data_IF_402668993017
#
_entry.id   IF_402668993017
#
_cell.length_a   1.000
_cell.length_b   1.000
_cell.length_c   1.000
_cell.angle_alpha   90.00
_cell.angle_beta   90.00
_cell.angle_gamma   90.00
#
_symmetry.space_group_name_H-M   'P 1'
#
loop_
_entity.id
_entity.type
_entity.pdbx_description
1 polymer ?
#
# COMPACT_ATOMS: atom_id res chain seq x y z
N UNK A 1 19.28 0.06 -4.29
CA UNK A 1 19.54 0.96 -3.40
C UNK A 1 19.65 0.20 -2.07
N UNK A 2 20.36 -0.10 -0.97
CA UNK A 2 20.69 -1.26 0.09
C UNK A 2 20.24 -0.40 0.97
N UNK A 3 19.36 -0.95 2.48
CA UNK A 3 19.17 -0.10 3.42
C UNK A 3 20.21 0.34 4.74
N UNK A 4 20.45 1.69 4.63
CA UNK A 4 21.53 2.02 6.01
C UNK A 4 21.48 1.36 6.52
N UNK A 5 23.00 0.59 7.25
CA UNK A 5 23.21 0.02 8.35
C UNK A 5 22.63 0.20 9.58
N UNK A 6 22.53 1.59 9.72
CA UNK A 6 21.93 2.24 11.00
C UNK A 6 20.35 2.13 11.23
N UNK A 7 19.69 2.03 10.14
CA UNK A 7 18.55 1.44 9.90
C UNK A 7 18.10 0.21 10.72
N UNK A 8 18.70 -0.53 9.96
CA UNK A 8 18.49 -2.29 10.44
C UNK A 8 19.23 -2.53 12.05
N UNK A 9 20.25 -2.14 12.51
CA UNK A 9 20.64 -2.23 13.58
C UNK A 9 19.58 -1.37 14.49
N UNK A 10 18.58 -0.50 14.48
CA UNK A 10 17.24 -0.52 15.32
C UNK A 10 16.49 -1.74 15.79
N UNK A 11 16.49 -3.10 14.77
CA UNK A 11 15.51 -4.00 14.09
C UNK A 11 16.27 -4.85 15.18
N UNK A 12 14.95 -5.69 16.47
CA UNK A 12 15.56 -6.94 17.48
C UNK A 12 15.92 -7.94 16.12
N UNK A 13 16.95 -9.06 16.15
CA UNK A 13 17.27 -10.12 15.54
C UNK A 13 15.81 -11.06 16.19
N UNK A 14 14.91 -11.66 15.38
CA UNK A 14 14.19 -12.68 16.06
C UNK A 14 15.02 -14.06 15.90
N UNK A 15 14.86 -14.81 16.65
CA UNK A 15 14.84 -16.09 16.37
C UNK A 15 14.50 -17.37 15.53
N UNK A 16 15.06 -18.36 15.31
CA UNK A 16 14.16 -18.88 14.01
C UNK A 16 12.91 -19.45 14.11
N UNK A 17 12.41 -19.65 14.92
CA UNK A 17 11.61 -20.31 15.98
C UNK A 17 10.59 -19.32 16.17
N UNK A 18 11.00 -17.95 16.15
CA UNK A 18 9.93 -16.86 16.53
C UNK A 18 9.25 -16.47 15.20
N UNK A 19 10.22 -16.71 14.24
CA UNK A 19 10.31 -16.52 12.41
C UNK A 19 9.13 -17.25 11.99
N UNK A 20 9.42 -19.07 12.71
CA UNK A 20 8.45 -19.45 11.80
C UNK A 20 7.02 -19.82 12.87
N UNK A 21 7.07 -19.26 13.77
CA UNK A 21 6.18 -19.43 14.55
C UNK A 21 5.23 -17.92 14.05
N UNK A 22 5.71 -16.91 13.73
CA UNK A 22 5.06 -15.97 13.35
C UNK A 22 4.33 -15.86 11.63
N UNK A 23 5.34 -17.04 10.82
CA UNK A 23 4.84 -17.50 9.34
C UNK A 23 3.84 -18.47 9.29
N UNK A 24 3.63 -19.57 10.42
CA UNK A 24 2.76 -20.42 10.65
C UNK A 24 1.42 -19.88 10.06
N UNK A 25 0.61 -20.31 9.15
CA UNK A 25 -0.99 -20.17 8.77
C UNK A 25 -2.25 -19.41 10.27
N UNK A 26 -2.83 -19.12 9.81
CA UNK A 26 -3.85 -18.48 10.49
C UNK A 26 -4.27 -19.31 11.16
N UNK A 27 -5.12 -20.07 13.01
CA UNK A 27 -6.35 -20.71 12.71
C UNK A 27 -6.91 -19.60 13.86
N UNK A 28 -8.38 -19.97 14.23
CA UNK A 28 -9.52 -19.82 14.79
C UNK A 28 -9.41 -18.51 14.42
N UNK A 29 -9.94 -17.22 15.40
CA UNK A 29 -10.35 -15.81 14.92
C UNK A 29 -8.96 -15.26 15.27
N UNK A 30 -8.71 -14.35 14.41
CA UNK A 30 -7.13 -13.45 14.56
C UNK A 30 -7.49 -12.08 14.37
N UNK A 31 -6.36 -11.38 15.14
CA UNK A 31 -6.15 -9.75 15.51
C UNK A 31 -5.61 -9.50 14.55
N UNK A 32 -6.69 -8.52 13.65
CA UNK A 32 -6.01 -7.75 11.64
C UNK A 32 -6.31 -6.45 12.03
N UNK A 33 -4.97 -5.90 11.57
CA UNK A 33 -5.58 -4.30 10.96
C UNK A 33 -5.49 -4.69 9.46
N UNK A 34 -6.42 -3.96 8.58
CA UNK A 34 -6.62 -3.29 7.34
C UNK A 34 -5.58 -2.60 7.28
N UNK A 35 -4.82 -2.24 6.09
CA UNK A 35 -4.44 -1.14 5.87
C UNK A 35 -4.45 -1.42 4.18
N UNK A 36 -5.14 -0.30 3.75
CA UNK A 36 -6.11 0.10 2.79
C UNK A 36 -5.97 1.67 2.05
N UNK A 37 -5.45 1.48 0.74
CA UNK A 37 -6.31 2.76 -0.07
C UNK A 37 -7.43 2.61 -1.12
N UNK A 38 -8.61 2.19 -0.19
CA UNK A 38 -9.70 1.88 -0.86
C UNK A 38 -10.49 2.50 -1.75
N UNK A 39 -10.38 3.73 -1.75
CA UNK A 39 -10.91 4.61 -2.97
C UNK A 39 -10.01 4.96 -4.39
N UNK A 40 -8.55 4.06 -4.59
CA UNK A 40 -7.90 3.95 -5.30
C UNK A 40 -8.47 2.68 -6.60
N UNK A 41 -9.17 1.67 -5.82
CA UNK A 41 -9.38 0.18 -6.71
C UNK A 41 -10.79 -0.57 -6.32
N UNK A 42 -11.87 -0.85 -7.25
CA UNK A 42 -12.65 -1.35 -6.43
C UNK A 42 -12.64 -2.55 -5.14
N UNK A 43 -11.61 -3.50 -5.73
CA UNK A 43 -11.45 -4.75 -4.41
C UNK A 43 -10.92 -4.40 -3.34
N UNK A 44 -10.38 -2.99 -3.24
CA UNK A 44 -10.17 -2.72 -1.64
C UNK A 44 -11.59 -2.39 -1.24
N UNK A 45 -12.28 -1.97 -1.60
CA UNK A 45 -14.02 -1.88 -1.38
C UNK A 45 -14.33 -3.35 -0.86
N UNK A 46 -14.61 -4.32 -1.79
CA UNK A 46 -15.04 -5.59 -1.66
C UNK A 46 -13.87 -6.14 -0.35
N UNK A 47 -12.76 -6.09 -0.50
CA UNK A 47 -11.72 -7.02 0.79
C UNK A 47 -12.15 -6.06 1.98
N UNK A 48 -12.56 -4.55 2.16
CA UNK A 48 -13.00 -4.12 3.76
C UNK A 48 -14.38 -5.09 3.93
N UNK A 49 -15.16 -4.57 2.68
CA UNK A 49 -16.73 -5.06 3.23
C UNK A 49 -16.75 -6.43 3.30
N UNK A 50 -15.83 -7.43 3.04
CA UNK A 50 -15.62 -8.76 3.66
C UNK A 50 -15.23 -8.88 4.38
N UNK A 51 -14.10 -8.11 4.70
CA UNK A 51 -13.36 -8.31 6.19
C UNK A 51 -14.41 -7.82 7.57
N UNK A 52 -15.03 -6.91 7.14
CA UNK A 52 -16.15 -6.62 8.36
C UNK A 52 -17.55 -7.53 8.63
N UNK A 53 -17.44 -7.91 7.55
CA UNK A 53 -18.68 -9.32 7.49
C UNK A 53 -17.63 -10.56 7.76
N UNK A 54 -16.85 -10.76 8.21
CA UNK A 54 -16.07 -12.09 8.54
C UNK A 54 -15.86 -11.60 10.39
N UNK A 55 -16.35 -11.44 10.89
CA UNK A 55 -16.25 -10.90 12.80
C UNK A 55 -15.95 -12.51 13.33
N UNK A 56 -16.65 -13.60 12.78
CA UNK A 56 -16.44 -14.99 13.19
C UNK A 56 -14.72 -15.12 13.00
N UNK A 57 -13.90 -15.22 12.33
CA UNK A 57 -12.84 -15.60 11.48
C UNK A 57 -11.88 -14.09 12.21
N UNK A 58 -12.42 -12.61 11.80
CA UNK A 58 -11.19 -11.63 12.06
C UNK A 58 -11.90 -11.34 13.09
N UNK A 59 -10.82 -10.48 14.32
CA UNK A 59 -10.95 -9.44 15.25
C UNK A 59 -10.41 -8.03 14.74
N UNK A 60 -11.57 -7.41 14.22
CA UNK A 60 -10.77 -6.49 13.09
C UNK A 60 -10.49 -5.36 14.33
N UNK A 61 -9.07 -4.72 14.68
CA UNK A 61 -8.80 -3.65 15.64
C UNK A 61 -8.74 -2.02 14.90
N UNK A 62 -9.23 -2.05 13.95
CA UNK A 62 -9.30 -1.01 13.26
C UNK A 62 -8.69 -1.27 11.72
N UNK A 63 -8.72 0.08 10.40
CA UNK A 63 -8.28 -0.01 9.22
C UNK A 63 -7.69 1.31 9.40
N UNK A 64 -6.41 1.57 8.42
CA UNK A 64 -5.57 2.59 8.18
C UNK A 64 -5.62 2.91 6.95
N UNK A 65 -5.72 4.30 6.64
CA UNK A 65 -6.02 4.75 5.06
C UNK A 65 -4.79 4.67 4.37
N UNK A 66 -4.37 4.40 3.40
CA UNK A 66 -2.86 4.85 2.91
C UNK A 66 -3.24 5.59 1.68
N UNK A 67 -2.11 6.71 1.46
CA UNK A 67 -2.41 7.25 0.38
C UNK A 67 -2.11 6.79 -1.03
N UNK A 68 -2.48 6.66 -1.99
CA UNK A 68 -2.44 6.87 -3.36
C UNK A 68 -2.37 7.58 -4.14
N UNK A 69 -1.66 7.72 -5.39
CA UNK A 69 -1.29 8.25 -6.57
C UNK A 69 -0.90 7.52 -7.85
N UNK A 70 -1.60 8.66 -8.97
CA UNK A 70 -1.15 8.22 -10.13
C UNK A 70 -0.16 9.61 -10.91
N UNK A 71 0.16 10.28 -10.04
CA UNK A 71 1.23 11.27 -10.59
C UNK A 71 2.57 10.55 -11.23
N UNK A 72 3.00 9.50 -10.98
CA UNK A 72 4.26 9.25 -11.34
C UNK A 72 3.98 8.79 -12.79
N UNK A 73 2.66 7.82 -12.97
CA UNK A 73 2.29 7.88 -14.78
C UNK A 73 2.39 9.20 -15.73
N UNK A 74 2.32 10.58 -14.96
CA UNK A 74 2.00 11.34 -15.78
C UNK A 74 2.79 11.73 -16.63
N UNK A 75 4.45 12.14 -16.55
CA UNK A 75 5.74 12.39 -17.45
C UNK A 75 5.49 11.04 -19.00
N UNK A 76 5.67 9.74 -18.26
CA UNK A 76 5.22 8.40 -19.34
C UNK A 76 4.59 8.77 -20.13
N UNK A 77 3.04 9.23 -19.31
CA UNK A 77 1.19 9.14 -20.34
C UNK A 77 1.44 10.03 -21.23
N UNK A 78 2.23 11.59 -21.03
CA UNK A 78 2.16 12.29 -22.14
C UNK A 78 3.23 12.11 -23.38
N UNK A 79 4.65 11.39 -22.83
CA UNK A 79 5.59 11.22 -23.85
C UNK A 79 5.19 10.26 -24.98
N UNK A 80 4.18 8.80 -24.27
CA UNK A 80 3.57 8.35 -24.81
C UNK A 80 2.39 8.96 -25.84
N UNK A 81 1.83 9.75 -25.07
CA UNK A 81 0.99 10.14 -25.81
C UNK A 81 1.37 11.21 -27.24
N UNK A 82 2.56 11.94 -26.83
CA UNK A 82 2.94 12.57 -27.90
C UNK A 82 3.25 11.19 -28.85
N UNK A 83 4.45 10.23 -28.95
CA UNK A 83 4.88 9.57 -29.85
C UNK A 83 3.65 9.23 -30.71
N UNK A 84 2.27 8.21 -29.61
CA UNK A 84 1.37 7.54 -30.69
C UNK A 84 0.39 8.60 -31.72
N UNK A 85 -0.01 9.69 -31.03
CA UNK A 85 -0.43 10.84 -31.60
C UNK A 85 0.18 11.60 -33.26
N UNK A 86 1.75 12.01 -32.88
CA UNK A 86 2.26 12.41 -34.13
C UNK A 86 3.16 11.40 -34.98
N UNK A 87 2.58 9.89 -35.02
CA UNK A 87 3.48 8.64 -35.39
C UNK A 87 4.81 9.03 -35.19
N UNK A 88 5.57 9.57 -34.10
CA UNK A 88 7.27 9.29 -33.88
C UNK A 88 7.48 7.65 -34.01
N UNK A 89 8.83 7.34 -35.00
CA UNK A 89 8.93 6.61 -34.67
C UNK A 89 9.22 5.61 -33.41
N UNK A 90 8.92 4.61 -33.76
CA UNK A 90 9.19 3.45 -32.14
C UNK A 90 10.03 2.45 -32.64
N UNK A 91 10.91 2.36 -32.12
CA UNK A 91 11.86 1.70 -31.46
C UNK A 91 12.73 1.57 -30.17
N UNK A 92 14.16 0.40 -30.17
CA UNK A 92 13.98 -0.09 -29.04
C UNK A 92 14.39 1.00 -27.63
N UNK A 93 14.50 2.48 -28.18
CA UNK A 93 14.51 3.10 -26.60
C UNK A 93 13.14 3.21 -26.16
N UNK A 94 11.59 3.25 -27.08
CA UNK A 94 10.63 3.85 -26.52
C UNK A 94 9.80 2.82 -26.79
N UNK A 95 10.04 1.86 -27.28
CA UNK A 95 9.12 0.19 -27.11
C UNK A 95 8.32 0.27 -25.78
N UNK A 96 8.65 0.00 -24.79
CA UNK A 96 8.36 -0.53 -23.40
C UNK A 96 7.42 0.88 -23.10
N UNK A 97 7.99 1.40 -23.51
CA UNK A 97 6.63 3.14 -22.74
C UNK A 97 5.52 2.75 -23.63
N UNK A 98 5.74 2.95 -25.33
CA UNK A 98 4.57 2.90 -25.73
C UNK A 98 3.86 1.75 -25.25
N UNK A 99 4.33 0.50 -25.21
CA UNK A 99 3.48 -0.66 -24.90
C UNK A 99 3.06 -0.45 -23.69
N UNK A 100 3.15 -0.01 -22.27
CA UNK A 100 3.04 -0.02 -21.20
C UNK A 100 1.92 0.92 -21.35
N UNK A 101 1.91 1.97 -22.12
CA UNK A 101 0.30 3.30 -21.98
C UNK A 101 -0.33 2.91 -23.23
N UNK A 102 0.28 2.15 -24.08
CA UNK A 102 -0.89 2.09 -25.34
C UNK A 102 -2.81 2.08 -24.98
N UNK A 103 -3.03 1.39 -24.35
CA UNK A 103 -4.51 0.94 -23.81
C UNK A 103 -4.85 2.35 -23.36
N UNK A 104 -4.26 3.15 -22.42
CA UNK A 104 -4.32 4.25 -21.47
C UNK A 104 -4.34 4.87 -22.89
N UNK A 105 -3.14 5.46 -23.64
CA UNK A 105 -3.54 6.71 -24.38
C UNK A 105 -4.64 6.76 -25.45
N UNK A 106 -4.90 4.89 -26.18
CA UNK A 106 -6.11 4.90 -26.93
C UNK A 106 -7.22 5.30 -26.27
N UNK A 107 -7.50 5.07 -25.39
CA UNK A 107 -9.00 5.31 -24.45
C UNK A 107 -8.64 6.73 -24.52
N UNK A 108 -7.80 7.61 -24.23
CA UNK A 108 -8.21 8.70 -24.38
C UNK A 108 -8.08 9.41 -25.73
N UNK A 109 -7.40 9.37 -26.81
CA UNK A 109 -8.27 9.46 -28.05
C UNK A 109 -9.38 8.81 -28.58
N UNK A 110 -9.73 7.55 -28.25
CA UNK A 110 -11.14 7.78 -28.49
C UNK A 110 -12.37 8.28 -27.73
N UNK A 111 -12.44 9.03 -26.97
CA UNK A 111 -13.15 9.86 -25.76
C UNK A 111 -12.34 11.59 -26.49
N UNK A 112 -11.79 11.55 -27.12
CA UNK A 112 -11.53 12.90 -27.16
C UNK A 112 -11.06 13.54 -25.90
N UNK A 113 -10.06 12.84 -25.37
CA UNK A 113 -9.51 13.93 -24.30
C UNK A 113 -7.77 13.43 -24.74
N UNK A 114 -6.95 14.75 -23.63
CA UNK A 114 -5.67 14.54 -23.55
C UNK A 114 -5.30 14.47 -22.73
N UNK A 115 -4.17 13.85 -22.16
CA UNK A 115 -3.60 13.79 -21.08
C UNK A 115 -3.64 14.93 -20.27
N UNK A 116 -3.55 16.44 -20.63
CA UNK A 116 -3.83 17.62 -20.02
C UNK A 116 -5.40 17.46 -19.01
N UNK A 117 -6.29 16.59 -19.47
CA UNK A 117 -7.64 16.67 -19.00
C UNK A 117 -7.94 16.03 -17.99
N UNK A 118 -7.31 14.96 -17.58
CA UNK A 118 -6.37 13.98 -16.58
C UNK A 118 -6.14 14.85 -15.27
N UNK A 119 -7.08 14.45 -14.47
CA UNK A 119 -6.59 14.90 -13.08
C UNK A 119 -5.79 14.08 -12.22
N UNK A 120 -4.56 13.85 -11.61
CA UNK A 120 -3.92 13.13 -10.95
C UNK A 120 -3.99 13.22 -9.90
N UNK A 121 -4.45 12.83 -8.79
CA UNK A 121 -5.09 13.11 -7.27
C UNK A 121 -3.14 12.57 -7.02
N UNK A 122 -2.97 13.47 -5.68
CA UNK A 122 -1.85 13.81 -4.45
C UNK A 122 -1.49 13.07 -3.79
N UNK A 123 -0.84 12.02 -3.15
CA UNK A 123 -1.06 11.47 -2.17
C UNK A 123 -1.49 11.67 -1.00
N UNK A 124 -1.23 13.07 -0.59
CA UNK A 124 -3.07 13.62 0.14
C UNK A 124 -3.62 13.65 -0.22
N UNK A 125 -4.51 14.12 -1.50
CA UNK A 125 -6.25 13.54 -1.79
C UNK A 125 -6.23 12.23 -1.56
N UNK A 126 -5.21 11.30 -2.10
CA UNK A 126 -5.80 10.19 -1.91
C UNK A 126 -5.83 9.68 -1.04
N UNK A 127 -5.25 9.81 0.17
CA UNK A 127 -5.31 9.15 1.55
C UNK A 127 -6.79 9.91 2.10
N UNK A 128 -7.08 11.14 1.92
CA UNK A 128 -8.28 11.67 2.22
C UNK A 128 -9.73 10.88 2.02
N UNK A 129 -9.60 10.86 0.23
CA UNK A 129 -10.44 9.60 -0.56
C UNK A 129 -10.36 8.37 0.01
N UNK A 130 -9.40 7.83 0.34
CA UNK A 130 -9.45 6.56 0.72
C UNK A 130 -10.18 6.85 2.29
N UNK A 131 -9.47 7.31 3.28
CA UNK A 131 -10.60 7.60 4.53
C UNK A 131 -12.00 8.21 4.37
N UNK A 132 -12.36 8.70 3.75
CA UNK A 132 -13.38 8.90 3.34
C UNK A 132 -14.70 7.47 3.06
N UNK A 133 -14.17 6.94 1.92
CA UNK A 133 -14.50 5.71 1.27
C UNK A 133 -14.65 4.57 2.09
N UNK A 134 -13.95 4.40 3.11
CA UNK A 134 -13.83 3.26 4.52
C UNK A 134 -14.87 4.05 5.58
N UNK A 135 -15.08 5.26 6.00
CA UNK A 135 -16.45 5.20 6.47
C UNK A 135 -17.68 5.54 5.80
N UNK A 136 -17.47 5.28 4.52
CA UNK A 136 -18.85 5.15 3.71
C UNK A 136 -19.29 3.97 3.80
N UNK A 137 -17.98 2.85 3.54
CA UNK A 137 -18.52 1.22 3.55
C UNK A 137 -19.07 1.17 4.44
N UNK A 138 -18.58 1.70 6.28
CA UNK A 138 -19.06 1.36 7.40
C UNK A 138 -20.05 1.38 7.65
N UNK A 139 -20.77 2.91 6.96
CA UNK A 139 -22.08 3.42 7.08
C UNK A 139 -23.35 2.95 6.16
N UNK A 140 -22.74 2.29 4.80
CA UNK A 140 -23.29 0.88 4.07
C UNK A 140 -23.84 -0.46 4.31
N UNK A 141 -22.77 -0.57 5.35
CA UNK A 141 -22.70 -2.13 6.07
C UNK A 141 -23.45 -2.14 7.72
N UNK A 142 -23.91 -0.57 7.88
CA UNK A 142 -24.74 -0.53 9.15
C UNK A 142 -23.77 -0.44 10.62
N UNK A 143 -22.29 -0.24 10.00
CA UNK A 143 -21.16 -1.06 11.14
C UNK A 143 -21.13 0.48 11.77
N UNK A 144 -20.56 0.79 13.07
CA UNK A 144 -19.89 1.68 13.79
C UNK A 144 -18.72 2.10 13.47
N UNK A 145 -18.14 3.00 12.51
CA UNK A 145 -16.51 3.42 12.65
C UNK A 145 -16.11 3.96 13.19
N UNK A 146 -16.59 4.58 14.50
CA UNK A 146 -16.10 5.44 15.63
C UNK A 146 -14.44 4.85 16.27
N UNK A 147 -13.68 5.12 16.44
CA UNK A 147 -12.39 4.75 16.44
C UNK A 147 -11.94 3.08 15.77
N UNK A 148 -12.25 3.24 15.12
CA UNK A 148 -11.87 2.01 13.91
C UNK A 148 -11.74 2.44 12.84
N UNK A 149 -11.32 3.38 12.26
CA UNK A 149 -10.74 4.35 10.95
C UNK A 149 -10.07 5.04 11.07
N UNK A 150 -8.40 5.38 10.93
CA UNK A 150 -7.50 6.43 10.87
C UNK A 150 -6.53 6.67 9.85
N UNK A 151 -6.85 8.06 9.77
CA UNK A 151 -5.66 8.77 8.52
C UNK A 151 -4.23 8.37 8.57
N UNK A 152 -4.21 8.25 7.38
CA UNK A 152 -1.86 8.09 7.54
C UNK A 152 -1.53 8.92 6.61
N UNK A 153 -0.81 9.04 5.89
CA UNK A 153 0.59 10.17 5.67
C UNK A 153 -0.33 10.88 4.29
N UNK A 154 -0.22 11.96 4.37
CA UNK A 154 0.01 12.68 3.01
C UNK A 154 0.71 12.92 2.27
N UNK A 155 1.74 11.98 2.14
CA UNK A 155 3.21 11.77 1.29
C UNK A 155 3.77 10.22 1.68
N UNK A 156 4.32 9.83 0.59
CA UNK A 156 5.46 9.14 0.93
C UNK A 156 6.41 9.14 1.65
N UNK A 157 7.25 7.97 2.10
CA UNK A 157 8.41 8.08 2.49
C UNK A 157 9.42 9.01 1.73
N UNK A 158 10.31 9.91 1.88
CA UNK A 158 11.25 10.41 1.44
C UNK A 158 12.39 9.88 1.48
N UNK A 159 13.14 9.51 2.89
CA UNK A 159 13.84 8.52 3.08
C UNK A 159 13.62 7.87 4.46
N UNK A 160 14.37 7.08 5.35
CA UNK A 160 14.35 6.28 5.78
C UNK A 160 14.97 7.12 7.47
N UNK A 161 15.26 7.98 7.51
CA UNK A 161 15.52 8.60 9.03
C UNK A 161 14.44 9.49 9.45
N UNK A 162 13.44 9.64 8.73
CA UNK A 162 12.38 10.84 9.02
C UNK A 162 11.10 9.97 8.63
N UNK A 163 10.36 8.90 9.77
CA UNK A 163 9.28 8.17 9.92
C UNK A 163 8.57 9.23 9.63
N UNK A 164 7.21 9.18 9.18
CA UNK A 164 5.55 9.95 8.88
C UNK A 164 4.91 9.26 10.30
N UNK A 165 4.94 10.32 11.20
CA UNK A 165 3.76 10.22 12.42
C UNK A 165 2.81 11.01 12.14
N UNK A 166 1.79 9.88 12.29
CA UNK A 166 0.37 9.96 11.80
C UNK A 166 -0.52 9.13 12.21
N UNK A 167 -1.79 9.21 12.60
CA UNK A 167 -2.81 8.58 13.44
C UNK A 167 -3.10 6.81 12.87
N UNK A 168 -2.64 6.87 12.13
CA UNK A 168 -2.42 5.03 11.35
C UNK A 168 -1.43 4.60 11.83
N UNK A 169 -0.12 5.43 12.06
CA UNK A 169 1.44 4.64 12.61
C UNK A 169 1.36 4.16 13.96
N UNK A 170 0.81 5.58 14.06
CA UNK A 170 0.81 5.41 15.74
C UNK A 170 -0.26 3.76 16.03
N UNK A 171 -1.50 3.47 15.42
CA UNK A 171 -2.33 3.31 16.09
C UNK A 171 -2.15 1.38 15.68
N UNK A 172 -1.54 1.04 14.69
CA UNK A 172 -0.60 0.11 14.27
C UNK A 172 0.32 -0.15 15.78
N UNK A 173 1.42 1.16 15.89
CA UNK A 173 2.31 0.66 16.99
C UNK A 173 1.44 0.10 18.54
N UNK A 174 0.45 1.36 18.47
CA UNK A 174 -0.02 0.82 19.43
C UNK A 174 -1.33 -0.20 20.11
N UNK A 175 -1.77 -0.92 18.75
CA UNK A 175 -2.13 -2.53 18.79
C UNK A 175 -1.04 -3.31 18.88
N UNK A 176 0.32 -3.51 18.71
CA UNK A 176 1.08 -4.50 18.44
C UNK A 176 1.76 -4.02 20.12
N UNK A 177 1.58 -2.77 20.60
CA UNK A 177 2.09 -3.02 22.04
C UNK A 177 1.14 -3.14 22.98
N UNK A 178 0.01 -2.63 22.83
CA UNK A 178 -1.25 -3.41 24.03
C UNK A 178 -1.37 -5.20 23.64
N UNK A 179 -1.29 -5.53 22.79
CA UNK A 179 -1.15 -7.32 22.27
C UNK A 179 0.34 -8.26 22.27
N UNK A 180 1.66 -8.03 23.31
CA UNK A 180 2.81 -7.84 22.89
C UNK A 180 3.29 -9.66 22.94
N UNK A 181 2.36 -10.54 23.53
CA UNK A 181 1.77 -12.16 22.97
C UNK A 181 1.58 -12.43 22.03
N UNK A 182 0.38 -11.45 21.67
CA UNK A 182 -0.68 -11.80 20.36
C UNK A 182 -0.03 -11.39 18.62
N UNK A 183 -0.40 -12.35 17.88
CA UNK A 183 0.19 -12.40 16.55
C UNK A 183 -0.93 -10.91 16.00
N UNK A 184 -0.56 -9.88 15.46
CA UNK A 184 -1.53 -9.09 14.99
C UNK A 184 -1.26 -8.55 13.27
N UNK A 185 -2.08 -9.51 12.54
CA UNK A 185 -1.69 -9.34 11.05
C UNK A 185 -2.73 -7.97 10.96
N UNK A 186 -1.58 -7.25 10.08
CA UNK A 186 -1.44 -6.33 8.95
C UNK A 186 -1.76 -6.71 7.74
N UNK A 187 -2.92 -6.44 6.85
CA UNK A 187 -3.22 -7.12 6.25
C UNK A 187 -3.09 -5.77 4.57
N UNK A 188 -2.55 -5.78 4.42
CA UNK A 188 -1.97 -4.66 2.96
C UNK A 188 -2.14 -4.58 2.46
N UNK A 189 -3.18 -3.63 1.51
CA UNK A 189 -3.66 -4.30 0.15
C UNK A 189 -3.34 -2.73 -0.75
N UNK A 190 -2.83 -1.70 -0.30
CA UNK A 190 -2.08 -0.69 -0.73
C UNK A 190 -0.77 -0.23 -0.60
N UNK A 191 0.33 0.72 -0.65
CA UNK A 191 1.45 1.04 -0.33
C UNK A 191 2.06 0.35 0.97
N UNK A 192 3.12 0.88 1.40
CA UNK A 192 3.77 0.34 2.65
C UNK A 192 3.79 1.51 3.62
N UNK A 193 3.36 2.75 3.35
CA UNK A 193 3.87 3.74 3.68
C UNK A 193 4.01 3.59 5.66
N UNK A 194 2.48 3.41 6.12
CA UNK A 194 2.07 3.66 7.17
C UNK A 194 2.60 2.83 8.29
N UNK A 195 2.70 1.30 7.43
CA UNK A 195 3.21 0.09 8.00
C UNK A 195 4.99 0.27 8.44
N UNK A 196 5.99 0.68 7.35
CA UNK A 196 7.15 1.27 7.57
C UNK A 196 7.15 2.45 8.45
N UNK A 197 6.45 3.59 8.62
CA UNK A 197 6.58 4.46 9.09
C UNK A 197 6.25 4.15 10.80
N UNK A 198 5.24 3.09 10.95
CA UNK A 198 5.35 2.53 12.26
C UNK A 198 6.74 2.04 12.98
N UNK A 199 7.15 0.96 12.24
CA UNK A 199 8.27 0.12 12.26
C UNK A 199 9.44 1.18 11.94
N UNK A 200 9.64 2.07 11.43
CA UNK A 200 10.91 3.32 11.75
C UNK A 200 10.75 3.84 13.36
N UNK A 201 9.17 4.18 13.61
CA UNK A 201 8.92 4.55 15.28
C UNK A 201 9.23 3.62 16.19
N UNK A 202 9.20 2.60 15.69
CA UNK A 202 8.83 2.00 16.81
C UNK A 202 9.44 0.46 16.68
N UNK A 203 10.97 0.17 16.15
CA UNK A 203 11.36 -0.89 15.50
C UNK A 203 10.86 -2.38 16.45
N UNK A 204 10.70 -2.53 17.83
CA UNK A 204 10.18 -3.50 18.87
C UNK A 204 9.30 -4.27 18.23
N UNK A 205 7.71 -3.53 17.67
CA UNK A 205 6.42 -4.31 16.90
C UNK A 205 6.87 -5.49 15.97
N UNK A 206 7.66 -5.40 15.19
CA UNK A 206 8.05 -6.60 14.34
C UNK A 206 8.03 -7.73 15.41
N UNK A 207 8.36 -7.71 16.77
CA UNK A 207 8.34 -9.34 17.47
C UNK A 207 7.08 -9.63 16.92
N UNK A 208 5.55 -9.04 17.37
CA UNK A 208 4.29 -9.96 17.24
C UNK A 208 3.69 -9.42 15.97
N UNK A 209 4.65 -8.11 14.89
CA UNK A 209 3.38 -7.56 13.77
C UNK A 209 3.82 -8.84 12.31
N UNK A 210 2.35 -8.87 12.22
CA UNK A 210 3.09 -10.11 10.44
C UNK A 210 1.81 -9.50 9.65
N UNK A 211 3.08 -9.25 8.66
CA UNK A 211 2.68 -8.24 7.89
C UNK A 211 1.95 -8.98 6.41
N UNK A 212 0.59 -9.07 6.00
CA UNK A 212 0.27 -9.60 4.86
C UNK A 212 0.06 -8.92 3.52
N UNK A 213 1.10 -8.87 2.42
CA UNK A 213 1.05 -7.58 1.45
C UNK A 213 0.42 -8.63 0.06
N UNK A 214 -0.24 -7.56 -0.71
CA UNK A 214 -0.83 -7.78 -1.93
C UNK A 214 -0.16 -6.72 -2.69
N UNK A 215 1.46 -7.41 -2.88
CA UNK A 215 1.99 -6.50 -4.26
C UNK A 215 3.45 -7.80 -5.03
N UNK A 216 3.73 -7.03 -5.85
CA UNK A 216 4.56 -7.85 -7.24
C UNK A 216 4.01 -8.64 -7.82
N UNK A 217 4.33 -9.54 -8.76
CA UNK A 217 4.12 -10.33 -9.32
C UNK A 217 5.38 -11.85 -8.95
N UNK A 218 4.29 -13.27 -8.67
CA UNK A 218 5.67 -14.53 -8.89
C UNK A 218 6.73 -14.41 -9.70
N UNK A 219 7.84 -14.57 -9.15
CA UNK A 219 8.62 -14.73 -10.60
C UNK A 219 8.53 -15.68 -11.70
N UNK A 220 7.87 -16.64 -11.29
CA UNK A 220 7.59 -17.48 -12.46
C UNK A 220 6.43 -16.55 -13.44
N UNK A 221 5.87 -15.58 -13.46
CA UNK A 221 4.61 -14.87 -13.59
C UNK A 221 5.47 -14.14 -15.19
N UNK A 222 4.42 -14.31 -16.33
CA UNK A 222 5.05 -13.47 -17.42
C UNK A 222 5.06 -12.33 -17.07
N UNK A 223 4.47 -11.66 -15.92
CA UNK A 223 4.70 -10.23 -15.63
C UNK A 223 5.32 -9.48 -14.67
N UNK A 224 6.47 -10.91 -14.33
CA UNK A 224 7.20 -10.20 -13.03
C UNK A 224 7.95 -9.31 -13.16
N UNK A 225 8.28 -8.96 -14.67
CA UNK A 225 9.43 -7.24 -14.66
C UNK A 225 8.48 -6.02 -14.76
N UNK A 226 6.90 -6.65 -14.41
CA UNK A 226 5.85 -5.26 -14.60
C UNK A 226 6.17 -4.63 -12.77
N UNK A 227 5.83 -2.95 -13.06
CA UNK A 227 5.92 -2.48 -12.02
C UNK A 227 4.48 -2.65 -11.32
N UNK A 228 4.29 -3.46 -10.31
CA UNK A 228 3.23 -3.30 -9.06
C UNK A 228 2.84 -1.99 -8.39
N UNK A 229 1.67 -1.37 -8.37
CA UNK A 229 1.06 0.07 -8.16
C UNK A 229 1.28 0.21 -6.81
N UNK A 230 1.25 -1.06 -5.83
CA UNK A 230 1.37 -0.86 -4.72
C UNK A 230 2.86 -1.37 -4.04
N UNK A 231 3.82 -1.44 -4.95
CA UNK A 231 5.32 -1.62 -4.27
C UNK A 231 5.97 -0.56 -4.89
N UNK A 232 5.69 0.45 -6.32
CA UNK A 232 6.12 1.50 -6.45
C UNK A 232 6.01 2.86 -6.30
N UNK A 233 4.67 2.55 -5.55
CA UNK A 233 4.16 4.11 -4.73
C UNK A 233 5.18 4.71 -3.73
N UNK A 234 5.48 3.90 -2.55
CA UNK A 234 6.25 3.87 -1.77
C UNK A 234 7.66 2.83 -1.95
N UNK A 235 8.68 3.11 -2.43
CA UNK A 235 9.93 2.57 -2.89
C UNK A 235 10.99 2.47 -1.78
N UNK A 236 10.77 3.67 -0.94
CA UNK A 236 11.61 3.34 0.81
C UNK A 236 10.53 2.52 1.47
N UNK A 237 9.30 2.54 1.96
CA UNK A 237 8.76 1.55 2.46
C UNK A 237 9.06 -0.02 1.98
N UNK A 238 8.54 -0.06 0.91
CA UNK A 238 8.94 -1.34 -0.27
C UNK A 238 9.96 -1.87 0.51
N UNK A 239 10.93 -1.47 0.48
CA UNK A 239 12.37 -1.89 0.53
C UNK A 239 13.00 -2.07 2.02
N UNK A 240 12.28 -1.20 2.92
CA UNK A 240 12.38 -1.44 4.07
C UNK A 240 11.91 -2.73 4.44
N UNK A 241 10.74 -3.15 4.15
CA UNK A 241 10.08 -4.58 4.52
C UNK A 241 10.32 -5.72 4.10
N UNK A 242 11.23 -5.73 2.97
CA UNK A 242 12.00 -6.71 2.08
C UNK A 242 13.12 -6.93 3.13
N UNK A 243 14.19 -5.84 3.88
CA UNK A 243 15.71 -6.24 4.09
C UNK A 243 15.59 -5.94 5.88
N UNK A 244 13.95 -6.02 6.64
CA UNK A 244 14.09 -5.41 8.16
C UNK A 244 13.77 -7.09 8.56
#
# INVERSE_FOLDING_TARGET
>A
MTIPKHILDKFPKLSNDKLLNNLSLPSGRNKMILDTDTANEIDDQFALAWTLLSNDKIDLLGVTAEPYSFQHHKEELFEAYDIITNNKKIDSSNQELVNNYYNWVNGLIESKKHPNDIYFDTPKEGVEKSYQEIINIFKKLDINHEGKVFRGSHKYLENLDEPLDTESSQFIIDMCLKYPNEKIYVCAIGCLTNIASALLIKPEIIKNMVVVWTAGFPTFSFNHNKNSLNLVQDVYASQLLFEC
#
